data_IF_381810803464
#
_entry.id   IF_381810803464
#
_cell.length_a   1.000
_cell.length_b   1.000
_cell.length_c   1.000
_cell.angle_alpha   90.00
_cell.angle_beta   90.00
_cell.angle_gamma   90.00
#
_symmetry.space_group_name_H-M   'P 1'
#
loop_
_entity.id
_entity.type
_entity.pdbx_description
1 polymer ?
#
# COMPACT_ATOMS: atom_id res chain seq x y z
N UNK A 1 -26.84 12.10 14.42
CA UNK A 1 -25.24 12.51 14.94
C UNK A 1 -23.93 11.89 13.82
N UNK A 2 -23.18 12.58 13.26
CA UNK A 2 -22.06 12.26 12.53
C UNK A 2 -20.53 13.01 12.68
N UNK A 3 -19.82 13.29 13.81
CA UNK A 3 -19.13 13.81 13.90
C UNK A 3 -17.54 13.28 13.29
N UNK A 4 -16.81 14.04 12.43
CA UNK A 4 -15.77 13.51 11.66
C UNK A 4 -14.96 12.80 12.86
N UNK A 5 -14.56 11.34 12.26
CA UNK A 5 -13.59 10.66 13.09
C UNK A 5 -11.79 10.96 13.69
N UNK A 6 -11.81 11.27 14.62
CA UNK A 6 -10.46 11.69 15.02
C UNK A 6 -9.53 10.76 14.56
N UNK A 7 -8.05 11.49 13.79
CA UNK A 7 -7.21 10.20 13.59
C UNK A 7 -6.87 9.41 14.21
N UNK A 8 -6.76 9.61 15.60
CA UNK A 8 -6.42 7.99 16.23
C UNK A 8 -7.79 7.01 16.56
N UNK A 9 -9.01 7.52 16.42
CA UNK A 9 -9.96 6.94 16.06
C UNK A 9 -10.31 5.83 15.06
N UNK A 10 -9.73 6.02 13.97
CA UNK A 10 -9.12 5.34 12.31
C UNK A 10 -8.72 4.17 12.50
N UNK A 11 -7.39 4.60 13.62
CA UNK A 11 -6.24 3.91 13.87
C UNK A 11 -6.22 2.81 14.30
N UNK A 12 -7.66 3.00 15.74
CA UNK A 12 -8.55 2.16 16.72
C UNK A 12 -8.93 1.17 16.10
N UNK A 13 -10.09 1.44 15.74
CA UNK A 13 -10.95 0.71 14.35
C UNK A 13 -10.49 -0.16 13.97
N UNK A 14 -9.39 0.04 13.36
CA UNK A 14 -8.51 -1.49 11.97
C UNK A 14 -7.71 -2.29 13.09
N UNK A 15 -7.06 -1.49 14.18
CA UNK A 15 -6.64 -2.31 15.15
C UNK A 15 -7.33 -2.94 15.35
N UNK A 16 -8.58 -2.94 16.01
CA UNK A 16 -9.54 -4.12 16.95
C UNK A 16 -10.19 -4.80 15.81
N UNK A 17 -10.34 -4.56 14.17
CA UNK A 17 -10.64 -5.24 13.41
C UNK A 17 -10.17 -6.40 12.92
N UNK A 18 -8.40 -5.90 13.25
CA UNK A 18 -7.81 -7.24 12.63
C UNK A 18 -7.41 -8.18 13.76
N UNK A 19 -7.45 -7.29 14.76
CA UNK A 19 -7.35 -8.47 16.12
C UNK A 19 -8.21 -9.69 15.99
N UNK A 20 -9.60 -9.21 16.08
CA UNK A 20 -10.77 -9.80 15.42
C UNK A 20 -10.86 -10.92 14.39
N UNK A 21 -9.67 -10.95 13.50
CA UNK A 21 -9.54 -11.98 12.44
C UNK A 21 -7.78 -12.17 12.80
N UNK A 22 -7.43 -12.52 14.30
CA UNK A 22 -6.11 -13.03 14.52
C UNK A 22 -4.66 -12.58 14.02
N UNK A 23 -5.28 -11.18 13.56
CA UNK A 23 -3.67 -10.26 12.59
C UNK A 23 -2.77 -9.74 14.12
N UNK A 24 -1.86 -9.96 13.97
CA UNK A 24 -0.70 -9.86 15.38
C UNK A 24 -0.16 -8.86 14.90
N UNK A 25 0.29 -8.35 13.73
CA UNK A 25 0.76 -7.24 13.39
C UNK A 25 0.29 -6.00 13.74
N UNK A 26 1.04 -4.82 13.46
CA UNK A 26 0.38 -3.29 13.67
C UNK A 26 -0.69 -3.05 12.34
N UNK A 27 -1.66 -3.45 12.00
CA UNK A 27 -2.61 -3.35 11.23
C UNK A 27 -3.24 -1.76 11.22
N UNK A 28 -2.87 -0.56 10.33
CA UNK A 28 -3.36 0.94 10.57
C UNK A 28 -3.88 1.46 8.87
N UNK A 29 -4.09 2.36 8.73
CA UNK A 29 -4.23 3.65 7.72
C UNK A 29 -3.61 3.30 6.75
N UNK A 30 -2.15 3.45 7.17
CA UNK A 30 -1.04 3.23 6.39
C UNK A 30 -0.99 1.41 5.49
N UNK A 31 -1.01 0.60 6.64
CA UNK A 31 -0.85 -0.84 6.58
C UNK A 31 -1.87 -0.87 5.14
N UNK A 32 -3.35 -0.66 5.52
CA UNK A 32 -4.16 -0.69 3.99
C UNK A 32 -3.42 0.45 2.70
N UNK A 33 -3.04 1.32 3.07
CA UNK A 33 -2.96 2.33 1.65
C UNK A 33 -1.36 1.38 1.10
N UNK A 34 -0.90 1.04 1.63
CA UNK A 34 0.68 0.06 1.08
C UNK A 34 -0.06 -0.60 0.44
N UNK A 35 -0.80 -1.82 0.79
CA UNK A 35 -1.85 -2.87 0.50
C UNK A 35 -2.68 -2.84 -0.74
N UNK A 36 -3.21 -1.58 -0.63
CA UNK A 36 -3.88 -1.14 -1.65
C UNK A 36 -2.74 -1.04 -2.98
N UNK A 37 -1.52 0.32 -3.08
CA UNK A 37 -0.90 0.71 -4.21
C UNK A 37 0.32 -0.90 -4.47
N UNK A 38 0.42 -1.98 -3.23
CA UNK A 38 1.29 -2.94 -3.62
C UNK A 38 0.22 -4.19 -4.96
N UNK A 39 -1.22 -4.17 -4.62
CA UNK A 39 -2.25 -4.69 -5.55
C UNK A 39 -2.18 -4.27 -6.41
N UNK A 40 -2.32 -2.52 -6.48
CA UNK A 40 -2.64 -2.19 -7.89
C UNK A 40 -1.67 -2.23 -8.74
N UNK A 41 -0.23 -2.23 -7.94
CA UNK A 41 1.00 -2.20 -9.18
C UNK A 41 0.64 -3.79 -9.67
N UNK A 42 1.44 -4.64 -8.67
CA UNK A 42 1.34 -6.39 -8.83
C UNK A 42 -0.16 -6.42 -10.15
N UNK A 43 -1.39 -5.80 -9.96
CA UNK A 43 -1.98 -6.19 -11.14
C UNK A 43 -2.26 -5.61 -12.12
N UNK A 44 -1.26 -4.89 -12.77
CA UNK A 44 -0.57 -4.69 -13.62
C UNK A 44 -1.25 -2.58 -14.10
N UNK A 45 -1.29 -2.10 -12.91
CA UNK A 45 -2.53 -0.44 -13.05
C UNK A 45 -0.96 0.19 -13.24
N UNK A 46 -1.07 1.05 -13.96
CA UNK A 46 0.74 1.83 -14.18
C UNK A 46 0.47 2.59 -12.70
N UNK A 47 2.06 3.32 -13.07
CA UNK A 47 2.66 3.51 -11.77
C UNK A 47 2.20 5.03 -11.50
N UNK A 48 2.30 5.69 -12.44
CA UNK A 48 2.03 6.64 -12.41
C UNK A 48 0.40 7.27 -12.11
N UNK A 49 -0.40 6.41 -12.40
CA UNK A 49 -1.68 6.67 -11.61
C UNK A 49 -2.07 6.10 -10.57
N UNK A 50 -1.21 5.02 -9.88
CA UNK A 50 -1.00 4.76 -8.33
C UNK A 50 -0.27 5.89 -7.82
N UNK A 51 0.38 6.78 -8.16
CA UNK A 51 1.28 8.26 -7.70
C UNK A 51 0.25 8.83 -7.61
N UNK A 52 -0.68 9.35 -8.23
CA UNK A 52 -1.31 10.02 -8.36
C UNK A 52 -2.60 9.65 -7.14
N UNK A 53 -2.88 8.94 -7.35
CA UNK A 53 -4.11 8.37 -6.23
C UNK A 53 -3.56 8.45 -4.98
N UNK A 54 -1.69 8.08 -4.86
CA UNK A 54 -1.21 8.19 -3.29
C UNK A 54 -0.73 8.98 -3.02
N UNK A 55 -1.06 10.38 -3.80
CA UNK A 55 -0.48 11.86 -3.47
C UNK A 55 1.09 12.29 -3.15
N UNK A 56 2.11 10.82 -4.08
CA UNK A 56 2.88 10.96 -3.87
C UNK A 56 3.97 11.71 -5.26
N UNK A 57 5.21 12.17 -4.49
CA UNK A 57 5.91 13.33 -5.81
C UNK A 57 6.60 12.67 -6.50
N UNK A 58 6.76 11.68 -6.17
CA UNK A 58 8.28 10.44 -7.34
C UNK A 58 7.40 9.13 -7.15
N UNK A 59 7.94 8.69 -8.42
CA UNK A 59 7.67 6.82 -8.75
C UNK A 59 8.39 6.18 -7.69
N UNK A 60 9.33 6.75 -6.89
CA UNK A 60 10.25 6.33 -6.33
C UNK A 60 9.64 6.25 -4.83
N UNK A 61 9.15 7.31 -4.67
CA UNK A 61 8.41 7.21 -3.20
C UNK A 61 7.23 6.44 -3.07
N UNK A 62 6.82 5.86 -4.59
CA UNK A 62 5.38 5.32 -4.48
C UNK A 62 6.10 3.88 -4.56
N UNK A 63 7.04 3.28 -5.13
CA UNK A 63 7.67 2.31 -4.85
C UNK A 63 8.40 1.36 -3.86
N UNK A 64 8.98 2.64 -3.08
CA UNK A 64 9.28 2.36 -1.45
C UNK A 64 8.33 2.22 -0.60
N UNK A 65 7.22 3.26 -0.82
CA UNK A 65 5.75 2.99 -0.03
C UNK A 65 5.44 1.91 0.27
N UNK A 66 4.78 1.28 -1.02
CA UNK A 66 4.43 -0.22 -1.65
C UNK A 66 5.42 -1.42 -1.41
N UNK A 67 6.52 -1.32 -0.97
CA UNK A 67 7.33 -2.41 -0.86
C UNK A 67 8.15 -2.86 -1.94
N UNK A 68 8.08 -2.62 -3.12
CA UNK A 68 8.54 -3.04 -3.85
C UNK A 68 10.40 -2.91 -4.46
N UNK A 69 11.02 -3.47 -4.36
CA UNK A 69 12.21 -2.94 -4.04
C UNK A 69 13.15 -3.18 -5.46
N UNK A 70 14.10 -3.06 -6.02
CA UNK A 70 15.40 -3.06 -7.22
C UNK A 70 15.37 -4.31 -7.68
N UNK A 71 15.49 -5.28 -6.41
CA UNK A 71 15.07 -6.53 -6.83
C UNK A 71 14.11 -7.36 -7.66
N UNK A 72 12.73 -6.62 -7.64
CA UNK A 72 11.78 -7.10 -8.23
C UNK A 72 11.68 -6.63 -9.76
N UNK A 73 12.64 -5.54 -10.17
CA UNK A 73 12.92 -4.80 -11.46
C UNK A 73 13.64 -5.74 -12.31
N UNK A 74 14.16 -7.25 -12.01
CA UNK A 74 15.42 -8.17 -12.28
C UNK A 74 14.22 -9.18 -12.43
N UNK A 75 13.33 -9.12 -12.16
CA UNK A 75 11.98 -10.57 -13.05
C UNK A 75 11.69 -9.86 -14.67
N UNK A 76 11.63 -8.42 -14.45
CA UNK A 76 11.32 -7.83 -16.02
C UNK A 76 12.04 -8.50 -16.88
N UNK A 77 13.92 -8.47 -16.86
CA UNK A 77 14.82 -9.01 -17.21
C UNK A 77 14.77 -10.51 -17.37
N UNK A 78 14.02 -11.06 -16.69
CA UNK A 78 14.21 -12.63 -16.93
C UNK A 78 12.55 -13.32 -17.42
N UNK A 79 11.65 -12.27 -17.54
CA UNK A 79 10.54 -12.82 -17.99
C UNK A 79 10.21 -12.31 -20.01
N UNK A 80 11.70 -10.95 -20.16
CA UNK A 80 11.94 -11.21 -21.76
C UNK A 80 12.35 -11.76 -22.57
N UNK A 81 13.10 -13.05 -21.57
CA UNK A 81 14.00 -13.91 -22.68
C UNK A 81 14.77 -13.43 -23.83
N UNK A 82 15.67 -12.68 -23.44
CA UNK A 82 16.36 -11.84 -24.76
C UNK A 82 17.41 -12.92 -24.54
#
# INVERSE_FOLDING_TARGET
HGRPLQRGQAWQILRDAARAVGLTDPIGTHTLRKTFGYFAYTSGVDLAIIQQILNHSSPGTTLAYIGIRREDRDKVYLGLNL
#
